data_IF_638336672971
#
_entry.id   IF_638336672971
#
_cell.length_a   1.000
_cell.length_b   1.000
_cell.length_c   1.000
_cell.angle_alpha   90.00
_cell.angle_beta   90.00
_cell.angle_gamma   90.00
#
_symmetry.space_group_name_H-M   'P 1'
#
loop_
_entity.id
_entity.type
_entity.pdbx_description
1 polymer ?
#
# COMPACT_ATOMS: atom_id res chain seq x y z
N UNK A 1 -34.54 10.11 4.02
CA UNK A 1 -33.89 11.66 2.50
C UNK A 1 -32.19 11.28 3.68
N UNK A 2 -30.88 10.74 2.58
CA UNK A 2 -30.30 10.78 2.39
C UNK A 2 -29.34 9.35 2.63
N UNK A 3 -29.81 8.09 1.80
CA UNK A 3 -29.04 7.20 2.04
C UNK A 3 -27.72 7.41 1.16
N UNK A 4 -26.56 8.08 1.22
CA UNK A 4 -25.30 8.00 0.88
C UNK A 4 -24.03 6.70 1.40
N UNK A 5 -24.85 5.89 0.15
CA UNK A 5 -23.91 4.67 0.11
C UNK A 5 -22.97 4.83 -0.71
N UNK A 6 -21.78 4.96 -0.04
CA UNK A 6 -20.38 4.95 -1.18
C UNK A 6 -20.66 3.39 -1.62
N UNK A 7 -20.95 3.85 -3.22
CA UNK A 7 -20.51 2.97 -4.44
C UNK A 7 -19.41 2.09 -3.59
N UNK A 8 -19.29 1.38 -2.77
CA UNK A 8 -18.37 0.23 -3.12
C UNK A 8 -19.00 -0.91 -4.53
N UNK A 9 -18.60 -0.52 -5.55
CA UNK A 9 -18.58 -1.73 -6.70
C UNK A 9 -17.48 -3.07 -6.27
N UNK A 10 -17.86 -3.62 -5.44
CA UNK A 10 -17.07 -5.17 -5.85
C UNK A 10 -16.44 -5.37 -6.84
N UNK A 11 -14.96 -4.65 -7.39
CA UNK A 11 -14.32 -5.48 -8.66
C UNK A 11 -14.85 -6.76 -8.99
N UNK A 12 -14.98 -6.79 -10.85
CA UNK A 12 -15.58 -8.03 -11.07
C UNK A 12 -14.35 -9.45 -10.67
N UNK A 13 -14.75 -10.30 -10.11
CA UNK A 13 -13.86 -11.34 -10.04
C UNK A 13 -13.89 -12.42 -11.69
N UNK A 14 -12.32 -12.20 -11.55
CA UNK A 14 -11.37 -12.22 -12.48
C UNK A 14 -10.22 -11.74 -12.96
N UNK A 15 -10.46 -10.12 -12.49
CA UNK A 15 -8.81 -9.25 -12.83
C UNK A 15 -7.85 -9.80 -12.50
N UNK A 16 -6.80 -10.75 -12.34
CA UNK A 16 -5.78 -11.20 -11.63
C UNK A 16 -4.94 -9.85 -11.94
N UNK A 17 -4.90 -8.97 -10.87
CA UNK A 17 -4.14 -8.03 -10.67
C UNK A 17 -2.75 -8.11 -11.03
N UNK A 18 -2.50 -7.30 -12.38
CA UNK A 18 -1.26 -8.04 -13.07
C UNK A 18 -0.37 -7.19 -12.44
N UNK A 19 1.14 -8.32 -12.01
CA UNK A 19 1.80 -8.08 -11.37
C UNK A 19 2.72 -6.74 -11.62
N UNK A 20 2.68 -6.08 -13.22
CA UNK A 20 3.32 -4.98 -13.84
C UNK A 20 2.24 -3.45 -12.99
N UNK A 21 1.17 -3.67 -13.16
CA UNK A 21 0.78 -2.43 -12.87
C UNK A 21 0.71 -2.45 -10.71
N UNK A 22 0.49 -3.45 -10.39
CA UNK A 22 1.65 -3.04 -8.59
C UNK A 22 2.83 -3.32 -8.55
N UNK A 23 3.65 -4.03 -9.58
CA UNK A 23 5.44 -3.26 -9.59
C UNK A 23 5.20 -1.34 -9.92
N UNK A 24 4.36 -0.67 -10.98
CA UNK A 24 4.18 0.33 -11.12
C UNK A 24 4.13 1.24 -10.17
N UNK A 25 2.70 0.98 -9.48
CA UNK A 25 2.37 1.79 -8.29
C UNK A 25 3.51 1.83 -7.06
N UNK A 26 3.47 0.47 -6.84
CA UNK A 26 4.57 0.37 -5.51
C UNK A 26 6.05 1.82 -6.41
N UNK A 27 6.25 1.93 -7.68
CA UNK A 27 7.68 2.98 -7.86
C UNK A 27 7.18 4.17 -7.73
N UNK A 28 5.61 4.18 -7.61
CA UNK A 28 5.59 6.03 -7.30
C UNK A 28 5.02 6.26 -6.34
N UNK A 29 5.37 5.20 -4.92
CA UNK A 29 5.25 5.48 -3.79
C UNK A 29 6.43 6.71 -3.23
N UNK A 30 6.72 7.19 -2.08
CA UNK A 30 7.28 7.79 -1.74
C UNK A 30 8.57 6.90 -0.80
N UNK A 31 10.15 6.94 -0.70
CA UNK A 31 10.82 6.03 -0.51
C UNK A 31 10.49 5.58 0.93
N UNK A 32 9.91 6.54 1.94
CA UNK A 32 9.86 6.00 3.44
C UNK A 32 8.28 4.66 3.36
N UNK A 33 7.50 4.88 2.39
CA UNK A 33 6.48 3.97 2.26
C UNK A 33 7.10 2.21 1.47
N UNK A 34 7.70 2.93 0.50
CA UNK A 34 8.39 1.58 -0.42
C UNK A 34 9.33 0.66 1.00
N UNK A 35 10.02 1.60 1.72
CA UNK A 35 11.06 0.97 2.77
C UNK A 35 10.01 0.16 3.64
N UNK A 36 9.24 0.53 4.30
CA UNK A 36 8.89 -0.33 5.53
C UNK A 36 7.69 -1.32 4.72
N UNK A 37 7.26 -1.25 3.68
CA UNK A 37 6.96 -2.42 2.84
C UNK A 37 7.78 -3.38 2.51
N UNK A 38 8.77 -3.05 1.96
CA UNK A 38 9.51 -4.12 1.59
C UNK A 38 10.05 -5.02 3.05
N UNK A 39 10.38 -4.09 4.22
CA UNK A 39 10.49 -5.13 5.60
C UNK A 39 9.35 -5.88 5.72
N UNK A 40 8.46 -5.24 5.78
CA UNK A 40 7.17 -6.30 6.21
C UNK A 40 6.43 -7.03 5.32
N UNK A 41 6.20 -7.08 4.05
CA UNK A 41 5.65 -7.38 3.30
C UNK A 41 7.02 -8.50 1.89
N UNK A 42 7.61 -7.68 1.91
CA UNK A 42 8.80 -8.53 0.99
C UNK A 42 9.85 -9.36 1.69
N UNK A 43 10.31 -9.21 3.23
CA UNK A 43 10.86 -9.99 3.57
C UNK A 43 10.51 -10.41 5.05
N UNK A 44 8.99 -10.52 4.94
CA UNK A 44 8.15 -11.41 5.97
C UNK A 44 8.49 -10.67 7.53
N UNK A 45 9.28 -9.50 7.91
CA UNK A 45 9.16 -8.87 9.10
C UNK A 45 8.60 -8.72 9.72
N UNK A 46 7.87 -9.17 10.89
CA UNK A 46 7.37 -8.38 12.19
C UNK A 46 7.67 -7.13 12.13
N UNK A 47 6.32 -6.32 13.07
CA UNK A 47 6.68 -5.08 13.26
C UNK A 47 8.10 -4.29 13.71
N UNK A 48 8.20 -5.56 14.62
CA UNK A 48 9.32 -5.17 15.89
C UNK A 48 10.42 -5.00 14.96
N UNK A 49 10.89 -6.62 14.35
CA UNK A 49 11.46 -6.62 13.73
C UNK A 49 12.22 -5.81 12.63
N UNK A 50 11.01 -5.05 11.85
CA UNK A 50 11.11 -3.85 10.75
C UNK A 50 11.58 -2.70 11.80
N UNK A 51 10.83 -2.31 12.80
CA UNK A 51 11.20 -1.40 13.77
C UNK A 51 12.68 -1.08 14.24
N UNK A 52 13.59 -2.25 14.72
CA UNK A 52 14.62 -2.42 14.32
C UNK A 52 15.36 -2.11 13.79
N UNK A 53 15.67 -2.92 12.60
CA UNK A 53 16.01 -3.04 11.36
C UNK A 53 16.13 -1.61 10.59
N UNK A 54 14.67 -0.49 10.65
CA UNK A 54 14.84 0.69 10.33
C UNK A 54 15.25 2.14 11.08
N UNK A 55 15.29 1.35 12.33
CA UNK A 55 16.17 2.30 13.86
C UNK A 55 14.72 3.24 13.78
N UNK A 56 13.72 2.62 14.34
CA UNK A 56 12.41 3.72 14.29
C UNK A 56 11.49 3.01 15.06
N UNK A 57 11.16 4.00 15.87
CA UNK A 57 9.81 2.74 17.04
C UNK A 57 9.04 2.38 16.37
N UNK A 58 8.42 1.16 17.11
CA UNK A 58 7.31 0.31 16.68
C UNK A 58 6.19 0.90 16.28
N UNK A 59 5.47 1.79 17.25
CA UNK A 59 4.50 2.87 17.25
C UNK A 59 4.55 3.35 15.71
N UNK A 60 5.65 3.82 15.10
CA UNK A 60 6.21 4.73 14.30
C UNK A 60 5.94 3.71 12.90
N UNK A 61 6.20 2.28 13.09
CA UNK A 61 6.42 1.44 12.52
C UNK A 61 5.10 1.06 11.77
N UNK A 62 4.26 1.21 12.68
CA UNK A 62 2.48 0.25 12.58
C UNK A 62 1.64 1.95 11.83
N UNK A 63 1.89 3.16 12.40
CA UNK A 63 1.44 4.11 11.34
C UNK A 63 2.01 4.18 10.22
N UNK A 64 3.30 4.35 10.09
CA UNK A 64 4.23 4.06 8.61
C UNK A 64 3.16 3.02 7.70
N UNK A 65 3.46 1.64 7.79
CA UNK A 65 2.34 0.45 7.56
C UNK A 65 1.31 0.95 7.03
N UNK A 66 0.56 1.48 7.89
CA UNK A 66 -0.88 1.54 7.68
C UNK A 66 -1.34 2.63 6.46
N UNK A 67 -0.30 3.74 6.35
CA UNK A 67 -0.34 5.24 5.48
C UNK A 67 0.45 4.34 4.22
N UNK A 68 1.46 3.48 4.20
CA UNK A 68 1.82 3.41 2.82
C UNK A 68 1.53 1.90 2.21
N UNK A 69 0.21 1.26 2.85
CA UNK A 69 -0.92 0.25 2.05
C UNK A 69 -1.92 1.16 1.76
N UNK A 70 -2.26 2.16 2.24
CA UNK A 70 -3.42 3.47 1.94
C UNK A 70 -2.89 3.86 0.58
N UNK A 71 -1.87 4.52 0.77
CA UNK A 71 -1.19 5.30 -0.22
C UNK A 71 -0.50 4.04 -1.38
N UNK A 72 -0.49 2.91 -1.51
CA UNK A 72 -0.13 1.45 -2.33
C UNK A 72 -1.93 1.85 -3.02
N UNK A 73 -3.10 1.24 -2.48
CA UNK A 73 -4.40 1.23 -2.40
C UNK A 73 -4.82 2.91 -3.61
N UNK A 74 -4.19 3.61 -3.30
CA UNK A 74 -4.55 4.84 -3.97
C UNK A 74 -3.84 5.25 -5.02
N UNK A 75 -2.34 4.82 -5.17
CA UNK A 75 -1.79 4.57 -6.56
C UNK A 75 -2.34 3.45 -7.44
N UNK A 76 -2.76 2.46 -7.33
CA UNK A 76 -3.64 1.37 -7.87
C UNK A 76 -5.12 1.96 -8.35
N UNK A 77 -5.56 2.63 -7.78
CA UNK A 77 -7.26 3.13 -7.48
C UNK A 77 -7.00 4.58 -9.06
N UNK A 78 -5.99 5.22 -8.68
CA UNK A 78 -5.21 6.03 -9.79
C UNK A 78 -5.53 5.80 -11.36
N UNK A 79 -6.63 6.97 -11.88
CA UNK A 79 -6.31 6.45 -13.43
C UNK A 79 -4.54 6.41 -13.91
N UNK A 80 -5.02 5.59 -14.53
CA UNK A 80 -3.51 4.90 -15.47
C UNK A 80 -3.15 6.49 -16.07
N UNK A 81 -1.97 7.06 -15.76
CA UNK A 81 -2.10 8.46 -16.52
C UNK A 81 -1.59 7.87 -17.92
N UNK A 82 -2.74 8.59 -18.78
CA UNK A 82 -2.30 8.87 -20.10
C UNK A 82 -1.13 9.87 -20.26
N UNK A 83 -0.37 9.13 -20.86
CA UNK A 83 1.05 9.66 -21.21
C UNK A 83 0.65 9.87 -23.22
#
# INVERSE_FOLDING_TARGET
>A
MGKNTGSFAPGLPGERMRPAVVARAFQTLPSVHREILTETVFRERSVNEAAASLGVPVDVVKVRVYHALRALSTALDAPRPTA
#
